data_IF_584501074371
#
_entry.id   IF_584501074371
#
_cell.length_a   1.000
_cell.length_b   1.000
_cell.length_c   1.000
_cell.angle_alpha   90.00
_cell.angle_beta   90.00
_cell.angle_gamma   90.00
#
_symmetry.space_group_name_H-M   'P 1'
#
loop_
_entity.id
_entity.type
_entity.pdbx_description
1 polymer ?
#
# COMPACT_ATOMS: atom_id res chain seq x y z
N UNK A 1 38.84 55.04 21.78
CA UNK A 1 39.07 53.65 22.49
C UNK A 1 39.23 52.76 21.82
N UNK A 2 40.26 51.92 21.97
CA UNK A 2 40.89 51.08 20.45
C UNK A 2 40.58 49.30 21.50
N UNK A 3 40.58 48.79 19.72
CA UNK A 3 40.33 47.51 20.02
C UNK A 3 39.37 46.10 20.94
N UNK A 4 38.80 45.68 20.05
CA UNK A 4 38.82 44.04 20.14
C UNK A 4 38.48 43.24 18.72
N UNK A 5 39.43 42.86 18.32
CA UNK A 5 39.11 41.81 17.07
C UNK A 5 39.07 40.83 18.41
N UNK A 6 38.23 39.72 17.84
CA UNK A 6 37.82 38.73 18.37
C UNK A 6 37.31 37.47 17.37
N UNK A 7 38.19 36.51 17.27
CA UNK A 7 37.95 35.17 16.89
C UNK A 7 37.23 35.09 15.11
N UNK A 8 37.96 35.04 14.29
CA UNK A 8 38.55 33.57 13.99
C UNK A 8 37.39 32.42 13.71
N UNK A 9 37.03 32.14 12.38
CA UNK A 9 37.13 30.77 11.98
C UNK A 9 37.23 29.72 12.58
N UNK A 10 36.89 28.87 12.82
CA UNK A 10 37.92 27.37 13.39
C UNK A 10 36.65 26.65 12.42
N UNK A 11 37.60 25.50 12.10
CA UNK A 11 37.16 24.53 10.96
C UNK A 11 36.49 23.26 11.22
N UNK A 12 35.88 22.66 10.81
CA UNK A 12 35.69 21.34 10.35
C UNK A 12 35.77 20.72 11.73
N UNK A 13 34.95 19.54 12.24
CA UNK A 13 34.98 17.82 12.19
C UNK A 13 34.30 17.46 11.73
N UNK A 14 34.68 16.50 10.72
CA UNK A 14 33.80 15.22 10.03
C UNK A 14 34.24 14.05 11.49
N UNK A 15 32.75 13.99 11.61
CA UNK A 15 32.35 12.84 12.14
C UNK A 15 32.04 11.32 11.01
N UNK A 16 33.42 10.73 10.70
CA UNK A 16 32.39 9.44 10.11
C UNK A 16 32.11 8.35 11.17
N UNK A 17 30.81 8.21 10.85
CA UNK A 17 30.35 6.89 11.72
C UNK A 17 30.38 6.30 10.23
N UNK A 18 31.17 5.74 9.72
CA UNK A 18 31.11 4.35 9.29
C UNK A 18 32.18 3.29 10.04
N UNK A 19 30.37 1.98 10.18
CA UNK A 19 30.49 0.59 10.01
C UNK A 19 29.61 0.32 11.19
N UNK A 20 29.51 -1.33 11.05
CA UNK A 20 29.31 -1.69 9.19
C UNK A 20 27.93 -2.83 9.29
N UNK A 21 27.82 -3.47 8.17
CA UNK A 21 26.84 -4.16 7.37
C UNK A 21 26.86 -5.51 7.83
N UNK A 22 25.46 -6.24 8.06
CA UNK A 22 25.25 -6.97 9.22
C UNK A 22 24.40 -7.19 10.14
N UNK A 23 23.24 -7.61 10.36
CA UNK A 23 22.73 -8.45 11.18
C UNK A 23 21.17 -8.57 10.74
N UNK A 24 21.22 -9.68 9.72
CA UNK A 24 19.72 -9.93 9.21
C UNK A 24 19.01 -10.66 10.79
N UNK A 25 18.35 -9.70 11.27
CA UNK A 25 16.37 -10.19 11.76
C UNK A 25 16.13 -10.97 10.63
N UNK A 26 16.01 -11.51 9.93
CA UNK A 26 14.76 -12.35 8.43
C UNK A 26 13.50 -12.33 9.25
N UNK A 27 12.96 -11.53 9.07
CA UNK A 27 11.12 -11.49 9.34
C UNK A 27 11.33 -12.46 8.28
N UNK A 28 10.66 -14.00 8.46
CA UNK A 28 10.47 -14.73 7.42
C UNK A 28 8.81 -14.43 7.25
N UNK A 29 8.31 -13.33 6.99
CA UNK A 29 6.64 -12.54 6.64
C UNK A 29 6.74 -13.18 5.24
N UNK A 30 6.78 -14.91 5.28
CA UNK A 30 6.38 -15.08 3.99
C UNK A 30 5.50 -14.34 2.70
N UNK A 31 6.34 -13.98 1.32
CA UNK A 31 6.00 -13.75 0.39
C UNK A 31 4.94 -14.60 0.15
N UNK A 32 3.82 -14.42 0.54
CA UNK A 32 2.89 -15.24 0.24
C UNK A 32 2.62 -14.43 -1.44
N UNK A 33 3.02 -14.95 -2.41
CA UNK A 33 2.52 -14.55 -3.72
C UNK A 33 1.54 -14.90 -3.73
N UNK A 34 0.39 -13.87 -3.36
CA UNK A 34 -0.93 -14.19 -3.30
C UNK A 34 -1.34 -14.33 -4.94
N UNK A 35 -1.43 -15.14 -5.62
CA UNK A 35 -2.02 -15.39 -7.24
C UNK A 35 -3.30 -14.39 -7.01
N UNK A 36 -2.44 -13.42 -7.29
CA UNK A 36 -3.81 -12.09 -7.84
C UNK A 36 -4.40 -12.38 -8.46
N UNK A 37 -5.79 -13.04 -9.24
CA UNK A 37 -6.21 -12.82 -9.93
C UNK A 37 -6.48 -11.88 -11.03
N UNK A 38 -5.86 -11.59 -12.16
CA UNK A 38 -5.90 -11.23 -12.82
C UNK A 38 -7.69 -10.32 -13.21
N UNK A 39 -7.93 -9.33 -12.17
CA UNK A 39 -9.57 -8.95 -12.83
C UNK A 39 -9.17 -7.66 -13.46
N UNK A 40 -9.98 -7.46 -14.25
CA UNK A 40 -10.40 -6.63 -15.22
C UNK A 40 -10.99 -5.35 -14.32
N UNK A 41 -10.58 -4.05 -14.62
CA UNK A 41 -11.37 -2.32 -13.50
C UNK A 41 -12.63 -2.86 -14.79
N UNK A 42 -13.07 -2.88 -15.92
CA UNK A 42 -14.37 -3.49 -16.06
C UNK A 42 -15.33 -3.80 -15.35
N UNK A 43 -14.68 -4.85 -14.85
CA UNK A 43 -15.67 -6.17 -14.28
C UNK A 43 -15.44 -5.41 -12.54
N UNK A 44 -14.36 -4.40 -12.25
CA UNK A 44 -15.09 -4.41 -10.66
C UNK A 44 -15.51 -3.26 -10.49
N UNK A 45 -15.92 -2.08 -11.84
CA UNK A 45 -17.02 -0.73 -12.27
C UNK A 45 -18.14 -1.29 -12.34
N UNK A 46 -18.56 -2.52 -13.15
CA UNK A 46 -19.69 -3.21 -13.05
C UNK A 46 -20.12 -3.42 -11.70
N UNK A 47 -19.28 -4.23 -10.70
CA UNK A 47 -19.54 -4.78 -9.56
C UNK A 47 -20.23 -3.49 -8.89
N UNK A 48 -19.33 -2.72 -8.77
CA UNK A 48 -19.39 -1.73 -7.69
C UNK A 48 -20.90 -0.72 -7.87
N UNK A 49 -21.04 -0.80 -9.36
CA UNK A 49 -22.29 0.14 -9.77
C UNK A 49 -23.58 -0.83 -9.77
N UNK A 50 -23.97 -2.09 -9.29
CA UNK A 50 -24.40 -2.92 -8.90
C UNK A 50 -24.41 -2.91 -6.64
N UNK A 51 -23.83 -2.68 -6.24
CA UNK A 51 -23.29 -2.05 -5.01
C UNK A 51 -23.75 -1.30 -4.75
N UNK A 52 -23.57 0.56 -5.61
CA UNK A 52 -23.90 1.02 -5.34
C UNK A 52 -25.38 1.62 -5.49
N UNK A 53 -26.04 0.98 -6.56
CA UNK A 53 -27.92 0.41 -6.81
C UNK A 53 -28.58 -0.03 -5.00
N UNK A 54 -27.62 -1.34 -5.10
CA UNK A 54 -28.25 -1.81 -4.12
C UNK A 54 -27.94 -0.80 -2.59
N UNK A 55 -27.29 -0.49 -2.24
CA UNK A 55 -27.38 0.55 -1.23
C UNK A 55 -27.97 2.14 -1.84
N UNK A 56 -28.45 2.17 -2.55
CA UNK A 56 -29.30 3.34 -2.91
C UNK A 56 -30.87 3.15 -3.01
N UNK A 57 -30.95 2.17 -3.75
CA UNK A 57 -32.31 1.14 -2.69
C UNK A 57 -32.30 0.92 -1.69
N UNK A 58 -31.48 0.66 -0.93
CA UNK A 58 -31.78 0.55 0.45
C UNK A 58 -31.86 2.11 1.77
N UNK A 59 -31.18 2.95 1.14
CA UNK A 59 -31.66 4.15 1.77
C UNK A 59 -29.84 4.31 2.09
N UNK A 60 -28.97 2.85 2.38
CA UNK A 60 -28.06 2.97 2.89
C UNK A 60 -26.67 4.38 2.56
N UNK A 61 -26.01 4.71 3.54
CA UNK A 61 -24.91 6.06 3.82
C UNK A 61 -24.00 5.11 2.64
N UNK A 62 -23.15 5.56 2.04
CA UNK A 62 -21.53 5.10 1.64
C UNK A 62 -21.15 5.77 0.74
N UNK A 63 -19.91 5.55 0.34
CA UNK A 63 -19.16 6.60 -1.34
C UNK A 63 -19.30 5.61 -2.15
N UNK A 64 -18.76 6.34 -3.13
CA UNK A 64 -18.05 5.32 -4.90
C UNK A 64 -17.19 4.45 -4.33
N UNK A 65 -16.20 4.97 -3.25
CA UNK A 65 -14.22 4.33 -3.14
C UNK A 65 -14.63 3.08 -2.66
N UNK A 66 -16.15 2.93 -1.38
CA UNK A 66 -15.77 1.67 -0.68
C UNK A 66 -16.49 0.70 -1.34
N UNK A 67 -17.45 1.06 -2.38
CA UNK A 67 -18.16 0.35 -3.37
C UNK A 67 -17.46 -0.48 -4.29
N UNK A 68 -16.34 0.68 -5.03
CA UNK A 68 -15.30 0.14 -5.61
C UNK A 68 -14.58 -1.17 -4.70
N UNK A 69 -13.91 -0.72 -3.60
CA UNK A 69 -13.15 -1.60 -3.15
C UNK A 69 -13.23 -2.70 -2.19
N UNK A 70 -14.81 -2.77 -2.22
CA UNK A 70 -15.62 -3.95 -1.96
C UNK A 70 -15.88 -5.22 -3.28
N UNK A 71 -16.31 -4.12 -4.45
CA UNK A 71 -16.28 -4.97 -5.84
C UNK A 71 -14.96 -5.62 -6.05
N UNK A 72 -13.99 -5.22 -5.77
CA UNK A 72 -12.40 -5.67 -6.07
C UNK A 72 -12.53 -7.21 -5.00
N UNK A 73 -12.95 -6.90 -3.60
CA UNK A 73 -12.22 -7.85 -2.63
C UNK A 73 -13.53 -9.03 -2.84
N UNK A 74 -14.45 -9.00 -3.37
CA UNK A 74 -15.73 -9.65 -4.03
C UNK A 74 -14.81 -10.44 -5.12
N UNK A 75 -14.74 -10.31 -5.86
CA UNK A 75 -14.59 -10.32 -7.75
C UNK A 75 -12.74 -11.35 -6.76
N UNK A 76 -11.74 -10.39 -6.25
CA UNK A 76 -10.52 -11.14 -5.62
C UNK A 76 -11.36 -12.64 -4.75
N UNK A 77 -11.93 -12.82 -4.19
CA UNK A 77 -12.61 -13.68 -3.18
C UNK A 77 -13.05 -15.12 -4.47
N UNK A 78 -13.92 -14.42 -5.57
CA UNK A 78 -14.58 -15.10 -6.40
C UNK A 78 -13.50 -15.89 -7.21
N UNK A 79 -12.59 -15.24 -7.73
CA UNK A 79 -11.74 -15.86 -8.52
C UNK A 79 -10.71 -17.14 -7.78
N UNK A 80 -10.48 -16.78 -6.29
CA UNK A 80 -9.82 -17.59 -5.78
C UNK A 80 -11.08 -18.75 -5.20
N UNK A 81 -11.90 -18.66 -4.86
CA UNK A 81 -12.80 -19.52 -4.56
C UNK A 81 -13.23 -20.83 -5.90
N UNK A 82 -13.13 -19.97 -7.14
CA UNK A 82 -12.79 -20.72 -8.08
C UNK A 82 -11.76 -21.63 -8.72
N UNK A 83 -11.47 -22.84 -7.82
CA UNK A 83 -10.35 -23.97 -8.55
C UNK A 83 -10.73 -24.29 -9.89
N UNK A 84 -9.86 -23.81 -10.90
CA UNK A 84 -10.08 -23.90 -12.05
C UNK A 84 -10.43 -25.28 -12.34
N UNK A 85 -11.65 -25.74 -12.78
CA UNK A 85 -12.10 -27.02 -13.18
C UNK A 85 -11.81 -27.24 -14.56
N UNK A 86 -10.73 -27.63 -14.63
CA UNK A 86 -10.22 -28.37 -15.42
C UNK A 86 -11.10 -29.28 -16.48
N UNK A 87 -11.72 -29.16 -17.39
CA UNK A 87 -12.80 -30.36 -18.26
C UNK A 87 -11.98 -30.62 -19.23
#
# INVERSE_FOLDING_TARGET
MSKKNLFQRTFSKENNNDKPLHDLKEIPSENEQKVTPVISNDQIALRAYFISERRRQLGWEGDENSDWTNAERQLQAEALEKPTKKK
#
